data_IF_104544974487
#
_entry.id   IF_104544974487
#
_cell.length_a   1.000
_cell.length_b   1.000
_cell.length_c   1.000
_cell.angle_alpha   90.00
_cell.angle_beta   90.00
_cell.angle_gamma   90.00
#
_symmetry.space_group_name_H-M   'P 1'
#
loop_
_entity.id
_entity.type
_entity.pdbx_description
1 polymer ?
#
# COMPACT_ATOMS: atom_id res chain seq x y z
N UNK A 1 -10.89 -6.61 13.61
CA UNK A 1 -11.27 -6.17 12.49
C UNK A 1 -10.62 -5.05 12.13
N UNK A 2 -9.93 -4.63 10.96
CA UNK A 2 -9.47 -3.95 10.95
C UNK A 2 -10.41 -2.49 10.46
N UNK A 3 -9.97 -1.07 10.89
CA UNK A 3 -10.31 0.06 10.79
C UNK A 3 -10.36 0.61 9.07
N UNK A 4 -9.48 -0.16 8.12
CA UNK A 4 -9.03 0.44 6.98
C UNK A 4 -10.61 -1.01 5.87
N UNK A 5 -11.75 -0.47 5.52
CA UNK A 5 -12.23 -1.18 5.06
C UNK A 5 -13.03 -0.22 4.02
N UNK A 6 -12.67 -1.10 2.22
CA UNK A 6 -13.03 -0.51 1.11
C UNK A 6 -14.46 -1.25 0.47
N UNK A 7 -15.29 -0.19 0.51
CA UNK A 7 -16.48 0.18 -0.21
C UNK A 7 -16.65 -0.69 -1.91
N UNK A 8 -17.61 -1.46 -2.23
CA UNK A 8 -18.17 -1.28 -3.62
C UNK A 8 -17.89 -0.26 -4.04
N UNK A 9 -17.54 -0.31 -5.58
CA UNK A 9 -17.81 0.74 -6.70
C UNK A 9 -16.45 1.97 -6.18
N UNK A 10 -15.53 1.62 -5.68
CA UNK A 10 -13.60 2.12 -5.57
C UNK A 10 -13.77 1.78 -6.35
N UNK A 11 -12.28 2.64 -6.88
CA UNK A 11 -11.71 2.45 -7.95
C UNK A 11 -10.55 1.19 -7.42
N UNK A 12 -9.53 0.79 -8.22
CA UNK A 12 -8.88 -0.16 -7.87
C UNK A 12 -6.79 0.12 -7.92
N UNK A 13 -6.23 -0.02 -6.95
CA UNK A 13 -4.95 0.14 -6.57
C UNK A 13 -4.59 -0.88 -7.64
N UNK A 14 -4.70 -2.13 -8.22
CA UNK A 14 -3.94 -2.43 -9.39
C UNK A 14 -4.84 -2.09 -10.49
N UNK A 15 -5.94 -2.09 -11.04
CA UNK A 15 -6.47 -1.97 -12.48
C UNK A 15 -6.83 -3.39 -13.22
N UNK A 16 -6.27 -4.55 -11.88
CA UNK A 16 -6.97 -5.68 -12.71
C UNK A 16 -7.82 -6.26 -12.00
N UNK A 17 -8.54 -5.98 -11.02
CA UNK A 17 -9.66 -6.25 -10.09
C UNK A 17 -8.94 -8.10 -9.92
N UNK A 18 -10.40 -8.67 -9.49
CA UNK A 18 -10.63 -10.32 -9.17
C UNK A 18 -9.53 -10.58 -8.18
N UNK A 19 -8.68 -11.75 -7.81
CA UNK A 19 -8.08 -11.93 -6.51
C UNK A 19 -6.64 -10.83 -6.42
N UNK A 20 -6.53 -10.48 -7.26
CA UNK A 20 -5.40 -9.64 -7.69
C UNK A 20 -5.38 -7.99 -7.07
N UNK A 21 -6.59 -7.65 -7.45
CA UNK A 21 -6.77 -5.88 -6.34
C UNK A 21 -7.53 -6.70 -4.87
N UNK A 22 -7.95 -7.27 -4.36
CA UNK A 22 -7.70 -8.17 -3.15
C UNK A 22 -6.67 -8.16 -2.55
N UNK A 23 -5.56 -8.59 -2.90
CA UNK A 23 -4.67 -9.02 -2.48
C UNK A 23 -3.43 -7.49 -1.95
N UNK A 24 -3.90 -6.92 -3.38
CA UNK A 24 -3.44 -5.34 -3.29
C UNK A 24 -3.89 -4.42 -1.79
N UNK A 25 -5.62 -4.69 -1.95
CA UNK A 25 -6.12 -4.33 -0.80
C UNK A 25 -5.84 -4.15 0.43
N UNK A 26 -5.51 -5.80 0.90
CA UNK A 26 -5.10 -6.98 1.92
C UNK A 26 -3.50 -6.03 2.17
N UNK A 27 -2.73 -5.67 1.00
CA UNK A 27 -1.27 -4.55 1.14
C UNK A 27 -1.05 -3.94 1.97
N UNK A 28 -2.42 -2.94 0.93
CA UNK A 28 -2.43 -1.43 1.83
C UNK A 28 -3.03 -1.77 2.92
N UNK A 29 -3.90 -2.20 3.46
CA UNK A 29 -4.86 -2.43 4.85
C UNK A 29 -3.44 -2.67 5.73
N UNK A 30 -2.60 -4.06 5.77
CA UNK A 30 -1.77 -4.44 6.11
C UNK A 30 -0.20 -3.26 6.82
N UNK A 31 0.07 -2.81 5.33
CA UNK A 31 0.77 -1.24 5.57
C UNK A 31 0.03 -0.21 6.76
N UNK A 32 -1.01 0.19 6.64
CA UNK A 32 -2.15 1.24 7.39
C UNK A 32 -1.72 0.30 8.83
N UNK A 33 -2.06 -0.60 9.03
CA UNK A 33 -2.17 -1.43 10.46
C UNK A 33 -0.66 -1.30 11.27
N UNK A 34 0.66 -1.42 10.09
CA UNK A 34 1.86 -0.77 10.32
C UNK A 34 1.89 0.28 10.65
N UNK A 35 1.64 1.66 10.26
CA UNK A 35 1.92 2.90 10.41
C UNK A 35 0.70 2.87 12.20
N UNK A 36 0.05 2.45 11.92
CA UNK A 36 -0.73 3.04 13.52
C UNK A 36 0.30 2.66 14.65
N UNK A 37 0.74 1.12 14.53
CA UNK A 37 2.05 0.41 15.15
C UNK A 37 2.97 1.53 15.50
N UNK A 38 3.12 2.22 14.58
CA UNK A 38 4.47 2.89 14.23
C UNK A 38 4.01 4.14 13.68
N UNK A 39 4.06 5.00 14.84
CA UNK A 39 3.11 6.24 13.77
C UNK A 39 4.25 7.60 13.73
N UNK A 40 5.32 6.87 14.60
CA UNK A 40 6.59 8.11 13.93
C UNK A 40 7.76 7.60 12.95
N UNK A 41 7.01 6.59 11.77
CA UNK A 41 7.85 5.95 11.05
C UNK A 41 7.73 7.18 10.17
N UNK A 42 9.18 7.04 9.53
CA UNK A 42 9.35 7.63 8.23
C UNK A 42 9.92 6.97 7.15
N UNK A 43 9.24 5.98 6.39
CA UNK A 43 10.02 5.36 5.47
C UNK A 43 9.81 6.06 4.24
N UNK A 44 11.44 6.01 3.34
CA UNK A 44 12.31 6.31 2.19
C UNK A 44 11.76 5.70 1.46
N UNK A 45 11.05 5.18 -0.05
CA UNK A 45 11.34 4.72 -1.01
C UNK A 45 12.05 5.10 -2.68
N UNK A 46 12.84 5.03 -3.13
CA UNK A 46 13.32 5.50 -4.36
C UNK A 46 12.59 4.65 -5.69
N UNK A 47 12.08 5.07 -6.87
CA UNK A 47 11.78 4.40 -7.79
C UNK A 47 12.97 4.34 -8.85
N UNK A 48 12.98 3.55 -10.06
CA UNK A 48 13.82 3.89 -10.91
C UNK A 48 13.07 4.31 -12.01
N UNK A 49 13.86 5.80 -13.04
CA UNK A 49 12.95 6.13 -14.03
C UNK A 49 12.50 5.05 -14.97
N UNK A 50 11.44 5.48 -15.91
CA UNK A 50 10.76 4.10 -16.59
C UNK A 50 10.40 2.69 -16.33
N UNK A 51 10.93 2.21 -14.92
CA UNK A 51 10.82 1.14 -14.53
C UNK A 51 9.55 0.71 -13.41
N UNK A 52 8.95 -0.12 -13.81
CA UNK A 52 7.59 0.16 -12.89
C UNK A 52 7.94 -1.46 -12.27
N UNK A 53 7.40 -1.33 -11.11
CA UNK A 53 7.40 -3.12 -10.36
C UNK A 53 9.24 -3.01 -9.38
N UNK A 54 9.76 -2.09 -9.52
CA UNK A 54 10.67 -1.90 -8.98
C UNK A 54 11.19 -0.76 -7.86
N UNK A 55 11.04 -0.87 -6.69
CA UNK A 55 11.07 -0.23 -5.65
C UNK A 55 12.28 -0.41 -4.95
N UNK A 56 13.33 0.81 -4.38
CA UNK A 56 14.01 0.58 -3.16
C UNK A 56 14.05 1.18 -1.81
N UNK A 57 14.34 0.63 -0.74
CA UNK A 57 14.47 0.74 0.51
C UNK A 57 15.57 1.32 1.24
N UNK A 58 14.97 2.93 0.92
CA UNK A 58 16.38 3.40 1.45
C UNK A 58 16.97 3.65 3.06
N UNK A 59 15.63 3.14 3.78
CA UNK A 59 15.85 2.95 5.09
C UNK A 59 15.54 2.25 6.00
N UNK A 60 15.30 2.32 7.42
CA UNK A 60 14.72 0.52 7.96
C UNK A 60 13.44 0.72 8.18
N UNK A 61 12.58 1.74 8.21
CA UNK A 61 11.51 2.03 8.09
C UNK A 61 10.79 1.32 7.13
N UNK A 62 11.16 1.58 6.00
CA UNK A 62 10.67 1.18 4.53
C UNK A 62 11.06 -0.41 4.24
N UNK A 63 12.30 -0.72 4.99
CA UNK A 63 11.87 -2.18 4.92
C UNK A 63 11.32 -2.89 5.70
N UNK A 64 11.10 -2.33 6.82
CA UNK A 64 10.38 -2.94 7.72
C UNK A 64 8.84 -3.02 7.42
N UNK A 65 8.04 -1.82 6.55
CA UNK A 65 6.88 -1.18 6.03
C UNK A 65 6.65 -2.84 4.94
N UNK A 66 7.55 -3.04 4.05
CA UNK A 66 8.03 -3.44 2.73
C UNK A 66 7.72 -5.33 3.21
N UNK A 67 8.52 -5.31 4.80
CA UNK A 67 8.10 -6.85 5.26
C UNK A 67 6.87 -6.94 5.55
N UNK A 68 5.95 -6.23 6.16
CA UNK A 68 4.72 -6.32 6.94
C UNK A 68 3.64 -6.32 5.52
N UNK A 69 3.67 -5.47 4.79
CA UNK A 69 2.84 -5.67 3.64
C UNK A 69 3.13 -6.73 2.74
N UNK A 70 4.80 -7.10 2.35
CA UNK A 70 4.53 -8.92 1.44
C UNK A 70 4.29 -9.82 2.39
N UNK A 71 4.52 -10.09 3.83
CA UNK A 71 3.66 -10.93 4.63
C UNK A 71 2.41 -11.02 3.91
N UNK A 72 1.77 -9.89 4.24
CA UNK A 72 0.29 -10.04 3.92
C UNK A 72 -0.27 -11.36 3.35
N UNK A 73 0.06 -11.71 2.25
CA UNK A 73 0.44 -12.06 1.16
C UNK A 73 1.12 -13.50 0.61
N UNK A 74 0.57 -14.21 0.19
CA UNK A 74 1.55 -15.38 -0.17
C UNK A 74 2.11 -14.99 -2.01
N UNK A 75 1.45 -14.17 -2.45
CA UNK A 75 2.26 -14.00 -3.85
C UNK A 75 2.19 -12.55 -4.05
N UNK A 76 3.42 -11.91 -4.04
CA UNK A 76 3.49 -10.44 -4.23
C UNK A 76 4.39 -10.53 -4.86
N UNK A 77 3.70 -9.90 -5.87
CA UNK A 77 4.75 -9.21 -7.29
C UNK A 77 5.10 -7.70 -6.92
N UNK A 78 6.52 -7.40 -7.74
CA UNK A 78 7.56 -6.21 -7.99
C UNK A 78 6.11 -4.75 -8.05
N UNK A 79 5.24 -5.15 -9.15
CA UNK A 79 4.06 -4.48 -9.33
C UNK A 79 2.88 -4.25 -8.41
N UNK A 80 2.66 -5.33 -7.64
CA UNK A 80 1.62 -5.05 -6.59
C UNK A 80 2.54 -4.30 -5.49
N UNK A 81 3.76 -4.35 -4.35
CA UNK A 81 4.86 -4.02 -3.48
C UNK A 81 4.64 -2.68 -3.93
N UNK A 82 5.17 -2.20 -5.93
CA UNK A 82 5.07 -0.52 -5.93
C UNK A 82 3.90 -0.14 -5.35
N UNK A 83 2.64 -0.32 -6.60
CA UNK A 83 1.65 0.08 -6.62
C UNK A 83 1.21 0.02 -4.66
N UNK A 84 0.97 -0.67 -4.20
CA UNK A 84 0.45 -0.62 -2.59
C UNK A 84 1.42 0.38 -1.64
N UNK A 85 2.66 0.19 -2.00
CA UNK A 85 3.12 1.27 -0.73
C UNK A 85 2.97 2.84 -1.56
N UNK A 86 2.74 3.32 -2.70
CA UNK A 86 2.48 4.35 -2.97
C UNK A 86 0.77 4.84 -2.89
N UNK A 87 0.00 3.69 -2.74
CA UNK A 87 -1.38 4.19 -2.09
C UNK A 87 -1.03 3.97 -0.48
N UNK A 88 -0.49 3.45 0.39
CA UNK A 88 -0.23 3.56 1.68
C UNK A 88 0.54 4.70 2.07
N UNK A 89 1.64 5.35 1.47
CA UNK A 89 1.93 6.61 1.56
C UNK A 89 1.21 7.73 1.32
N UNK A 90 0.46 7.87 0.27
CA UNK A 90 -0.45 8.88 0.16
C UNK A 90 -1.79 8.82 1.12
N UNK A 91 -2.02 7.37 1.90
CA UNK A 91 -3.35 7.45 3.23
C UNK A 91 -2.44 8.04 4.05
N UNK A 92 -1.12 8.21 4.06
CA UNK A 92 -0.74 8.61 5.35
C UNK A 92 -0.43 9.78 5.46
N UNK A 93 -0.66 10.81 4.30
CA UNK A 93 -0.54 11.73 3.83
C UNK A 93 -2.09 12.41 4.09
N UNK A 94 -2.76 11.80 3.76
CA UNK A 94 -4.14 12.63 3.59
C UNK A 94 -5.02 12.13 4.12
N UNK A 95 -5.01 10.93 5.54
CA UNK A 95 -5.57 10.50 6.20
C UNK A 95 -6.99 9.03 5.36
N UNK A 96 -7.52 8.56 5.84
CA UNK A 96 -8.15 7.33 5.42
C UNK A 96 -9.17 7.26 4.50
N UNK A 97 -10.28 8.89 5.09
CA UNK A 97 -11.62 8.92 4.98
C UNK A 97 -11.47 10.20 3.88
N UNK A 98 -10.34 10.93 3.68
CA UNK A 98 -9.93 11.62 2.42
C UNK A 98 -9.51 10.39 1.32
N UNK A 99 -8.43 9.56 1.60
CA UNK A 99 -8.17 8.96 0.21
C UNK A 99 -9.49 8.10 -0.35
N UNK A 100 -10.75 7.58 0.67
CA UNK A 100 -11.79 6.80 0.46
C UNK A 100 -12.49 7.70 -0.51
N UNK A 101 -12.44 9.09 -0.23
CA UNK A 101 -13.37 9.91 -1.51
C UNK A 101 -12.87 9.98 -2.68
N UNK A 102 -11.34 9.93 -2.96
CA UNK A 102 -11.11 10.29 -3.89
C UNK A 102 -10.80 9.29 -4.83
N UNK A 103 -10.71 7.63 -3.57
CA UNK A 103 -11.24 6.42 -4.58
C UNK A 103 -12.19 6.15 -5.21
N UNK A 104 -13.34 7.25 -4.56
CA UNK A 104 -14.77 6.84 -5.29
C UNK A 104 -15.15 7.94 -6.91
N UNK A 105 -13.75 9.02 -7.04
CA UNK A 105 -14.08 9.82 -8.27
C UNK A 105 -13.72 8.32 -9.69
#
# INVERSE_FOLDING_TARGET
>A
MSEYEYEEGMSEISGFGGSYEKSCRKMVKAGLEWFDENPEADPIFAGYEGIYGIISTENEDAKNLSKAVTASVDDCTGAMHQATIGHILHVHEVGWETYLEEMKK
#
